data_IF_646070294314
#
_entry.id   IF_646070294314
#
_cell.length_a   1.000
_cell.length_b   1.000
_cell.length_c   1.000
_cell.angle_alpha   90.00
_cell.angle_beta   90.00
_cell.angle_gamma   90.00
#
_symmetry.space_group_name_H-M   'P 1'
#
loop_
_entity.id
_entity.type
_entity.pdbx_description
1 polymer ?
#
# COMPACT_ATOMS: atom_id res chain seq x y z
N UNK A 1 -1.04 -9.41 21.89
CA UNK A 1 -0.81 -7.80 22.29
C UNK A 1 0.25 -7.83 21.87
N UNK A 2 -0.02 -6.17 21.13
CA UNK A 2 0.76 -5.55 19.78
C UNK A 2 1.19 -4.70 21.05
N UNK A 3 3.26 -4.95 21.10
CA UNK A 3 4.22 -4.25 22.09
C UNK A 3 3.62 -2.83 21.16
N UNK A 4 3.72 -1.61 22.22
CA UNK A 4 4.09 -0.45 21.87
C UNK A 4 4.93 -0.57 21.32
N UNK A 5 5.37 0.79 20.29
CA UNK A 5 6.79 1.08 19.86
C UNK A 5 7.72 1.61 21.12
N UNK A 6 8.77 0.63 21.34
CA UNK A 6 9.57 1.23 22.26
C UNK A 6 9.86 3.09 21.55
N UNK A 7 9.42 3.70 22.32
CA UNK A 7 9.97 5.27 22.23
C UNK A 7 11.41 5.46 21.93
N UNK A 8 12.29 4.92 22.85
CA UNK A 8 13.58 5.19 22.50
C UNK A 8 13.75 4.40 21.25
N UNK A 9 13.52 3.35 20.68
CA UNK A 9 14.18 2.75 19.04
C UNK A 9 13.32 3.86 18.05
N UNK A 10 12.15 4.23 18.44
CA UNK A 10 11.65 5.01 17.28
C UNK A 10 12.22 6.74 16.99
N UNK A 11 12.52 7.19 17.98
CA UNK A 11 13.17 8.39 18.34
C UNK A 11 14.86 7.81 17.00
N UNK A 12 15.36 7.09 17.69
CA UNK A 12 16.66 6.80 17.06
C UNK A 12 16.35 6.22 15.26
N UNK A 13 15.48 5.95 15.14
CA UNK A 13 15.17 5.77 13.78
C UNK A 13 14.96 6.41 12.91
N UNK A 14 14.35 7.66 13.43
CA UNK A 14 13.95 9.27 12.94
C UNK A 14 15.48 9.85 12.97
N UNK A 15 16.41 9.74 13.86
CA UNK A 15 17.49 10.43 13.36
C UNK A 15 18.51 9.62 12.51
N UNK A 16 18.38 8.26 11.96
CA UNK A 16 19.01 7.67 11.06
C UNK A 16 18.85 7.83 9.51
N UNK A 17 16.77 8.13 9.54
CA UNK A 17 16.55 8.49 8.43
C UNK A 17 16.45 10.52 8.21
N UNK A 18 16.82 10.90 9.06
CA UNK A 18 17.46 11.99 9.08
C UNK A 18 18.63 12.33 8.32
N UNK A 19 19.74 11.73 8.93
CA UNK A 19 20.91 11.60 8.15
C UNK A 19 20.86 11.20 6.73
N UNK A 20 20.11 10.24 6.83
CA UNK A 20 19.78 10.28 5.10
C UNK A 20 19.33 10.83 4.07
N UNK A 21 18.44 11.86 4.55
CA UNK A 21 17.76 12.82 3.70
C UNK A 21 18.89 13.64 3.66
N UNK A 22 20.01 13.77 4.94
CA UNK A 22 21.33 15.03 4.43
C UNK A 22 22.26 14.42 3.63
N UNK A 23 22.63 13.12 3.54
CA UNK A 23 23.20 12.18 2.48
C UNK A 23 22.74 12.47 0.85
N UNK A 24 21.32 12.54 1.28
CA UNK A 24 20.48 12.73 -0.17
C UNK A 24 20.93 14.09 -0.74
N UNK A 25 20.76 15.13 -0.18
CA UNK A 25 20.70 16.27 -0.58
C UNK A 25 21.85 17.24 -0.61
N UNK A 26 22.99 15.98 -0.21
CA UNK A 26 24.69 16.06 -0.32
C UNK A 26 24.95 14.99 -2.16
N UNK A 27 24.17 14.66 -2.61
CA UNK A 27 23.94 13.84 -3.74
C UNK A 27 24.82 12.23 -3.18
N UNK A 28 24.97 12.43 -1.66
CA UNK A 28 25.41 10.89 -1.83
C UNK A 28 24.40 9.93 -1.13
N UNK A 29 23.73 9.10 -2.54
CA UNK A 29 23.07 8.47 -2.15
C UNK A 29 23.24 7.06 -1.74
N UNK A 30 24.25 6.20 -1.67
CA UNK A 30 24.43 4.78 -1.02
C UNK A 30 24.76 5.18 0.18
N UNK A 31 25.39 6.52 1.10
CA UNK A 31 25.45 6.81 2.03
C UNK A 31 23.83 6.71 2.48
N UNK A 32 23.36 7.10 1.91
CA UNK A 32 21.66 7.16 2.47
C UNK A 32 20.75 6.55 2.57
N UNK A 33 21.16 5.19 1.62
CA UNK A 33 20.58 4.22 1.40
C UNK A 33 21.18 3.24 2.48
N UNK A 34 22.51 3.23 3.01
CA UNK A 34 22.89 3.09 4.22
C UNK A 34 21.85 3.54 5.46
N UNK A 35 22.20 4.52 5.73
CA UNK A 35 21.17 5.37 6.71
C UNK A 35 19.83 4.99 6.94
N UNK A 36 19.33 4.90 5.53
CA UNK A 36 17.85 4.30 5.81
C UNK A 36 17.68 2.92 6.06
N UNK A 37 18.64 2.24 5.78
CA UNK A 37 18.39 0.83 6.16
C UNK A 37 19.02 0.99 7.81
N UNK A 38 19.96 1.53 8.30
CA UNK A 38 19.95 1.33 9.58
C UNK A 38 19.18 1.85 10.36
N UNK A 39 18.04 2.44 9.62
CA UNK A 39 16.99 3.13 10.44
C UNK A 39 15.89 1.88 10.59
N UNK A 40 15.93 1.39 9.14
CA UNK A 40 14.89 0.35 8.89
C UNK A 40 15.14 -0.56 10.09
N UNK A 41 16.00 -1.38 10.35
CA UNK A 41 16.96 -2.16 11.44
C UNK A 41 16.24 -1.95 12.85
N UNK A 42 15.88 -0.35 13.20
CA UNK A 42 14.66 -0.04 14.56
C UNK A 42 13.68 -0.07 14.90
N UNK A 43 12.87 0.42 12.83
CA UNK A 43 11.82 0.17 12.91
C UNK A 43 11.46 -0.64 11.59
N UNK A 44 11.42 -1.94 11.77
CA UNK A 44 11.24 -2.78 10.12
C UNK A 44 9.98 -2.27 9.77
N UNK A 45 8.85 -1.75 9.95
CA UNK A 45 7.60 -1.43 9.36
C UNK A 45 7.20 -0.04 9.51
N UNK A 46 8.16 0.92 9.46
CA UNK A 46 8.38 1.85 9.09
C UNK A 46 8.09 2.25 7.85
N UNK A 47 6.98 2.49 7.08
CA UNK A 47 6.57 2.82 5.94
C UNK A 47 6.84 3.90 5.52
N UNK A 48 6.12 5.34 5.99
CA UNK A 48 6.50 6.42 5.95
C UNK A 48 7.60 6.74 5.40
N UNK A 49 8.29 7.07 6.62
CA UNK A 49 9.82 7.30 7.23
C UNK A 49 10.46 6.98 6.58
N UNK A 50 10.54 5.53 6.55
CA UNK A 50 11.71 4.40 6.02
C UNK A 50 11.69 3.71 4.67
N UNK A 51 10.83 2.81 4.24
CA UNK A 51 10.27 2.25 2.79
C UNK A 51 10.13 3.21 1.65
N UNK A 52 9.49 4.06 2.41
CA UNK A 52 8.87 4.80 1.04
C UNK A 52 9.85 5.93 0.44
N UNK A 53 10.35 6.48 1.33
CA UNK A 53 11.37 7.65 1.09
C UNK A 53 12.59 6.96 0.74
N UNK A 54 13.20 5.43 1.07
CA UNK A 54 14.30 4.79 0.63
C UNK A 54 13.90 4.72 -0.84
N UNK A 55 12.43 4.09 -1.48
CA UNK A 55 12.14 4.05 -2.39
C UNK A 55 12.39 5.39 -3.81
N UNK A 56 12.15 6.42 -2.89
CA UNK A 56 12.13 8.01 -3.59
C UNK A 56 13.29 7.83 -3.98
N UNK A 57 13.91 8.41 -2.54
CA UNK A 57 15.72 7.55 -3.19
C UNK A 57 16.41 6.64 -4.13
N UNK A 58 15.99 5.33 -4.26
CA UNK A 58 16.34 4.44 -5.35
C UNK A 58 16.23 4.91 -6.60
N UNK A 59 14.74 5.49 -7.04
CA UNK A 59 14.72 6.10 -7.84
C UNK A 59 15.48 7.37 -8.28
N UNK A 60 15.55 8.19 -7.63
CA UNK A 60 15.91 9.49 -8.14
C UNK A 60 17.90 8.89 -8.65
N UNK A 61 18.54 8.33 -7.88
CA UNK A 61 19.91 7.02 -8.03
C UNK A 61 19.92 6.63 -9.05
N UNK A 62 18.78 5.98 -9.44
CA UNK A 62 18.84 5.23 -10.74
C UNK A 62 18.28 6.89 -11.96
N UNK A 63 17.63 7.24 -11.55
CA UNK A 63 17.43 8.62 -12.44
C UNK A 63 18.79 9.27 -12.97
N UNK A 64 19.65 9.49 -12.06
CA UNK A 64 21.06 9.86 -12.21
C UNK A 64 21.83 9.27 -12.77
N UNK A 65 21.56 8.09 -13.03
CA UNK A 65 22.52 7.00 -13.76
C UNK A 65 23.05 6.32 -12.74
N UNK A 66 22.98 5.88 -11.62
CA UNK A 66 23.54 5.22 -10.23
C UNK A 66 23.69 3.81 -10.43
N UNK A 67 24.79 3.39 -10.45
CA UNK A 67 25.25 2.06 -10.74
C UNK A 67 24.16 1.12 -10.27
N UNK A 68 24.15 -0.09 -10.99
CA UNK A 68 23.56 -1.68 -10.51
C UNK A 68 24.64 -2.33 -9.26
N UNK A 69 23.65 -2.85 -8.38
CA UNK A 69 24.81 -3.65 -7.85
C UNK A 69 25.34 -4.51 -8.85
N UNK A 70 26.58 -5.11 -8.27
CA UNK A 70 27.43 -5.99 -8.97
C UNK A 70 27.07 -7.61 -8.33
N UNK A 71 27.53 -8.44 -9.56
CA UNK A 71 26.94 -10.16 -9.65
C UNK A 71 27.60 -10.07 -7.56
N UNK A 72 29.10 -10.14 -8.09
CA UNK A 72 29.65 -10.14 -6.52
C UNK A 72 28.86 -9.85 -5.19
N UNK A 73 28.12 -8.72 -4.99
CA UNK A 73 27.42 -7.65 -4.36
C UNK A 73 26.24 -8.53 -3.90
N UNK A 74 25.88 -8.79 -5.15
CA UNK A 74 24.30 -9.63 -4.90
C UNK A 74 24.47 -10.68 -4.03
N UNK A 75 25.62 -11.58 -4.73
CA UNK A 75 25.89 -12.88 -3.98
C UNK A 75 25.81 -12.61 -2.63
N UNK A 76 26.77 -11.46 -1.97
CA UNK A 76 27.12 -11.50 -0.72
C UNK A 76 25.92 -10.50 0.00
N UNK A 77 25.03 -10.15 -0.37
CA UNK A 77 23.96 -10.07 0.16
C UNK A 77 23.04 -11.06 0.31
N UNK A 78 23.11 -11.81 -0.46
CA UNK A 78 21.63 -12.71 -0.82
C UNK A 78 22.24 -13.93 0.15
N UNK A 79 23.55 -14.10 0.44
CA UNK A 79 23.86 -15.03 1.39
C UNK A 79 23.92 -14.49 2.57
N UNK A 80 24.23 -12.88 2.73
CA UNK A 80 24.14 -13.05 4.15
C UNK A 80 23.14 -12.21 5.04
N UNK A 81 23.34 -12.88 6.13
CA UNK A 81 21.92 -12.54 7.21
C UNK A 81 21.20 -13.76 7.51
N UNK A 82 20.82 -14.00 8.88
CA UNK A 82 20.47 -15.36 9.47
C UNK A 82 19.10 -15.07 9.52
N UNK A 83 18.73 -13.51 10.05
CA UNK A 83 17.11 -13.47 10.57
C UNK A 83 16.32 -12.94 9.26
N UNK A 84 15.16 -12.51 9.36
CA UNK A 84 14.15 -12.11 8.57
C UNK A 84 14.58 -11.22 8.17
N UNK A 85 15.19 -10.12 9.54
CA UNK A 85 15.18 -8.57 9.57
C UNK A 85 16.16 -8.17 8.51
N UNK A 86 17.71 -9.07 8.61
CA UNK A 86 18.75 -9.04 7.79
C UNK A 86 18.56 -9.33 6.31
N UNK A 87 17.69 -10.56 6.20
CA UNK A 87 17.59 -10.35 4.87
C UNK A 87 16.55 -9.90 4.03
N UNK A 88 15.37 -9.30 4.75
CA UNK A 88 15.19 -8.26 4.21
C UNK A 88 15.87 -6.90 4.09
N UNK A 89 16.24 -6.44 4.96
CA UNK A 89 17.19 -5.43 4.83
C UNK A 89 17.86 -5.66 3.91
N UNK A 90 18.88 -6.74 3.56
CA UNK A 90 19.72 -6.78 2.13
C UNK A 90 19.13 -6.66 1.16
N UNK A 91 17.94 -7.21 1.12
CA UNK A 91 17.23 -7.33 -0.47
C UNK A 91 17.08 -5.88 -0.53
N UNK A 92 16.45 -4.94 0.59
CA UNK A 92 15.80 -4.02 0.33
C UNK A 92 17.69 -2.94 -0.54
N UNK A 93 18.38 -3.04 0.34
CA UNK A 93 19.47 -3.09 -0.23
C UNK A 93 19.56 -2.85 -1.85
N UNK A 94 19.45 -4.15 -2.06
CA UNK A 94 19.69 -4.66 -3.49
C UNK A 94 18.48 -4.00 -4.83
N UNK A 95 17.38 -3.68 -3.93
CA UNK A 95 16.26 -3.37 -4.63
C UNK A 95 16.37 -1.73 -4.83
N UNK A 96 17.31 -0.64 -3.82
CA UNK A 96 17.38 0.20 -3.90
C UNK A 96 18.37 0.87 -4.99
N UNK A 97 19.42 -0.60 -5.18
CA UNK A 97 20.53 -0.29 -6.29
C UNK A 97 19.56 -0.28 -7.46
N UNK A 98 18.79 -1.54 -7.86
CA UNK A 98 18.28 -1.54 -9.04
C UNK A 98 16.40 -1.81 -8.77
N UNK A 99 15.80 -0.22 -8.84
CA UNK A 99 14.45 -0.35 -8.05
C UNK A 99 13.63 -1.15 -8.99
N UNK A 100 13.98 -1.56 -10.54
CA UNK A 100 12.97 -2.56 -11.50
C UNK A 100 13.29 -3.63 -10.91
N UNK A 101 14.17 -4.02 -9.99
CA UNK A 101 14.29 -5.69 -10.38
C UNK A 101 13.40 -6.43 -9.33
N UNK A 102 12.05 -6.57 -10.03
CA UNK A 102 10.98 -7.35 -9.20
C UNK A 102 11.85 -8.80 -8.33
N UNK A 103 12.88 -9.40 -8.80
CA UNK A 103 13.27 -10.53 -7.49
C UNK A 103 13.68 -9.86 -6.56
N UNK A 104 14.58 -8.81 -6.55
CA UNK A 104 14.86 -8.08 -4.94
C UNK A 104 13.39 -7.72 -4.40
N UNK A 105 12.65 -7.62 -4.83
CA UNK A 105 10.93 -6.70 -4.34
C UNK A 105 10.76 -8.07 -3.51
N UNK A 106 10.86 -9.56 -4.51
CA UNK A 106 10.01 -11.12 -4.13
C UNK A 106 10.67 -11.26 -3.19
N UNK A 107 12.04 -10.59 -2.73
CA UNK A 107 12.95 -11.45 -1.73
C UNK A 107 12.60 -10.01 -0.24
N UNK A 108 12.51 -8.98 -0.87
CA UNK A 108 11.96 -8.49 0.63
C UNK A 108 10.38 -8.65 0.93
N UNK A 109 9.61 -8.73 0.49
CA UNK A 109 8.06 -9.37 0.46
C UNK A 109 8.30 -10.93 1.61
N UNK A 110 9.17 -11.74 1.20
CA UNK A 110 8.92 -13.06 1.89
C UNK A 110 9.96 -12.73 3.23
N UNK A 111 10.94 -11.87 2.98
CA UNK A 111 11.44 -12.11 4.16
C UNK A 111 10.57 -10.80 5.43
N UNK A 112 9.94 -10.05 4.94
CA UNK A 112 8.80 -9.32 5.31
C UNK A 112 7.94 -10.52 5.91
N UNK A 113 6.66 -10.85 5.47
CA UNK A 113 6.28 -11.60 5.88
C UNK A 113 6.94 -12.91 6.82
N UNK A 114 8.08 -13.41 6.95
CA UNK A 114 8.67 -14.25 7.30
C UNK A 114 9.09 -13.33 8.90
N UNK A 115 9.63 -12.40 8.86
CA UNK A 115 9.70 -11.57 10.21
C UNK A 115 8.70 -11.28 10.71
N UNK A 116 7.04 -11.30 10.46
CA UNK A 116 5.98 -10.66 11.12
C UNK A 116 6.21 -9.30 11.07
N UNK A 117 6.53 -8.47 9.54
CA UNK A 117 6.80 -6.99 9.54
C UNK A 117 5.44 -6.81 8.57
N UNK A 118 4.62 -6.79 9.00
CA UNK A 118 3.01 -7.00 8.77
C UNK A 118 2.78 -5.67 7.26
N UNK A 119 3.39 -4.04 8.10
CA UNK A 119 3.26 -3.12 7.27
C UNK A 119 3.85 -3.61 6.20
N UNK A 120 5.14 -3.54 6.16
CA UNK A 120 6.24 -3.53 5.11
C UNK A 120 5.98 -4.61 4.34
N UNK A 121 5.63 -5.49 4.74
CA UNK A 121 5.13 -6.81 3.69
C UNK A 121 4.17 -6.48 2.99
N UNK A 122 2.74 -5.84 3.57
CA UNK A 122 1.74 -5.02 2.71
C UNK A 122 1.91 -4.15 1.72
N UNK A 123 2.79 -3.17 2.67
CA UNK A 123 3.50 -2.03 1.03
C UNK A 123 3.73 -3.00 0.03
N UNK A 124 4.99 -3.53 0.34
CA UNK A 124 5.88 -4.33 -0.79
C UNK A 124 4.92 -5.31 -1.82
N UNK A 125 3.66 -5.95 -1.04
CA UNK A 125 2.88 -6.72 -1.84
C UNK A 125 2.31 -5.82 -2.75
N UNK A 126 1.91 -4.67 -2.06
CA UNK A 126 0.52 -3.70 -3.31
C UNK A 126 1.69 -3.13 -4.36
N UNK A 127 2.98 -2.96 -4.28
CA UNK A 127 3.51 -2.23 -5.15
C UNK A 127 3.99 -3.69 -6.49
N UNK A 128 4.34 -4.27 -5.65
CA UNK A 128 4.12 -5.94 -6.58
C UNK A 128 3.42 -6.23 -7.37
N UNK A 129 2.52 -6.22 -6.63
CA UNK A 129 1.00 -6.35 -7.48
C UNK A 129 0.79 -5.21 -8.77
N UNK A 130 0.85 -3.98 -7.95
CA UNK A 130 0.73 -3.05 -9.24
C UNK A 130 1.88 -3.02 -10.57
N UNK A 131 3.14 -3.35 -10.39
CA UNK A 131 4.19 -3.61 -11.03
C UNK A 131 3.83 -4.75 -11.87
N UNK A 132 3.23 -5.86 -11.05
CA UNK A 132 2.97 -7.08 -12.14
C UNK A 132 1.59 -6.92 -12.56
N UNK A 133 0.72 -5.98 -12.51
CA UNK A 133 -0.86 -5.98 -13.50
C UNK A 133 0.03 -4.52 -14.58
N UNK A 134 0.93 -3.90 -14.72
CA UNK A 134 1.46 -3.22 -15.49
C UNK A 134 2.56 -3.80 -16.37
N UNK A 135 2.94 -4.91 -15.98
CA UNK A 135 4.53 -5.71 -16.58
C UNK A 135 3.63 -6.03 -18.30
N UNK A 136 4.25 -6.13 -19.38
CA UNK A 136 4.07 -6.14 -20.63
C UNK A 136 3.32 -8.26 -20.36
N UNK A 137 4.03 -8.28 -19.92
CA UNK A 137 3.81 -10.15 -19.41
C UNK A 137 3.18 -10.06 -18.25
N UNK A 138 2.16 -9.84 -17.23
CA UNK A 138 2.20 -10.80 -16.02
C UNK A 138 2.61 -11.97 -15.77
N UNK A 139 3.40 -11.70 -14.61
CA UNK A 139 3.38 -13.50 -13.89
C UNK A 139 2.34 -14.08 -13.34
N UNK A 140 1.77 -15.17 -13.94
CA UNK A 140 1.08 -15.79 -12.93
C UNK A 140 1.50 -16.71 -11.31
N UNK A 141 2.88 -17.06 -11.34
CA UNK A 141 3.67 -17.08 -10.30
C UNK A 141 3.61 -15.96 -9.02
N UNK A 142 4.03 -14.72 -9.40
CA UNK A 142 4.19 -13.45 -8.64
C UNK A 142 2.81 -13.54 -8.21
N UNK A 143 1.20 -13.51 -8.59
CA UNK A 143 0.20 -13.50 -8.48
C UNK A 143 -0.13 -14.62 -7.34
N UNK A 144 0.25 -15.57 -7.40
CA UNK A 144 0.60 -16.95 -6.28
C UNK A 144 0.95 -16.55 -5.34
N UNK A 145 2.44 -15.97 -5.49
CA UNK A 145 3.08 -15.54 -4.38
C UNK A 145 2.27 -14.59 -3.34
N UNK A 146 1.97 -13.58 -4.28
CA UNK A 146 0.96 -12.22 -3.40
C UNK A 146 0.03 -12.54 -3.04
N UNK A 147 -0.97 -14.00 -3.51
CA UNK A 147 -2.00 -14.34 -2.83
C UNK A 147 -1.59 -15.02 -1.22
N UNK A 148 -0.49 -15.83 -1.34
CA UNK A 148 0.01 -16.64 -0.23
C UNK A 148 0.28 -15.71 0.59
N UNK A 149 0.92 -14.27 0.56
CA UNK A 149 1.53 -13.40 1.64
C UNK A 149 0.39 -12.75 2.01
N UNK A 150 -0.40 -12.16 1.58
CA UNK A 150 -1.66 -11.57 1.76
C UNK A 150 -2.56 -11.88 2.90
N UNK A 151 -2.85 -13.53 2.59
CA UNK A 151 -3.09 -14.35 3.20
C UNK A 151 -2.11 -14.11 4.66
N UNK A 152 -0.91 -14.78 4.39
CA UNK A 152 -0.53 -14.69 5.70
C UNK A 152 -0.67 -13.43 6.70
N UNK A 153 -0.57 -12.23 6.29
CA UNK A 153 -0.50 -10.79 6.74
C UNK A 153 -2.29 -10.61 7.08
N UNK A 154 -3.02 -11.74 6.52
CA UNK A 154 -4.73 -11.47 7.38
C UNK A 154 -5.30 -10.73 6.16
N UNK A 155 -4.57 -10.57 4.86
CA UNK A 155 -5.30 -9.27 3.98
C UNK A 155 -6.40 -10.02 2.86
N UNK A 156 -7.19 -10.61 3.49
CA UNK A 156 -8.05 -12.00 2.68
C UNK A 156 -8.56 -11.00 1.62
N UNK A 157 -9.21 -9.94 1.43
CA UNK A 157 -9.98 -9.50 0.50
C UNK A 157 -8.29 -9.29 -0.93
N UNK A 158 -7.33 -9.02 -0.95
CA UNK A 158 -6.13 -8.85 -1.50
C UNK A 158 -5.72 -10.03 -2.06
N UNK A 159 -5.47 -11.03 -0.78
CA UNK A 159 -5.53 -12.38 -1.37
C UNK A 159 -6.13 -13.13 -2.10
N UNK A 160 -7.58 -12.50 -2.19
CA UNK A 160 -8.65 -12.92 -3.17
C UNK A 160 -8.43 -12.21 -4.55
N UNK A 161 -8.47 -10.97 -4.85
CA UNK A 161 -7.73 -10.22 -5.86
C UNK A 161 -6.82 -11.01 -6.72
N UNK A 162 -5.53 -11.31 -6.06
CA UNK A 162 -4.36 -12.16 -6.50
C UNK A 162 -4.60 -13.44 -7.03
N UNK A 163 -5.22 -14.34 -6.22
CA UNK A 163 -5.45 -15.60 -6.54
C UNK A 163 -6.41 -15.32 -8.21
N UNK A 164 -7.39 -14.50 -7.90
CA UNK A 164 -8.40 -14.13 -9.16
C UNK A 164 -7.86 -13.76 -9.93
N UNK A 165 -6.60 -12.89 -10.05
CA UNK A 165 -5.72 -12.84 -11.36
C UNK A 165 -4.51 -13.33 -11.70
N UNK A 166 -4.39 -14.61 -10.71
CA UNK A 166 -3.36 -15.86 -11.25
C UNK A 166 -4.40 -17.10 -12.08
N UNK A 167 -5.91 -17.36 -11.87
CA UNK A 167 -6.45 -17.83 -12.19
C UNK A 167 -6.95 -17.06 -13.51
N UNK A 168 -6.64 -16.12 -13.89
CA UNK A 168 -7.09 -15.52 -15.55
C UNK A 168 -6.05 -15.44 -16.52
N UNK A 169 -5.26 -15.71 -15.61
CA UNK A 169 -3.55 -16.20 -16.75
C UNK A 169 -3.78 -17.91 -16.55
N UNK A 170 -3.93 -18.78 -15.23
CA UNK A 170 -4.13 -20.61 -15.34
C UNK A 170 -5.46 -20.66 -15.25
N UNK A 171 -6.27 -20.90 -15.94
CA UNK A 171 -7.72 -21.26 -15.66
C UNK A 171 -8.21 -22.47 -15.38
N UNK A 172 -7.08 -23.48 -16.17
CA UNK A 172 -6.84 -24.74 -15.47
C UNK A 172 -6.40 -25.42 -14.41
N UNK A 173 -5.88 -24.45 -13.38
CA UNK A 173 -5.27 -24.52 -12.28
C UNK A 173 -5.99 -24.60 -11.15
N UNK A 174 -6.53 -26.40 -10.67
CA UNK A 174 -7.40 -26.82 -9.92
C UNK A 174 -6.91 -26.51 -8.50
N UNK A 175 -5.80 -26.27 -8.42
CA UNK A 175 -5.39 -25.39 -6.53
C UNK A 175 -5.73 -23.99 -6.58
N UNK A 176 -5.45 -23.33 -7.52
CA UNK A 176 -6.03 -22.24 -7.57
C UNK A 176 -7.22 -21.83 -7.09
N UNK A 177 -7.82 -22.79 -8.38
CA UNK A 177 -10.03 -22.82 -7.99
C UNK A 177 -9.98 -23.07 -6.68
N UNK A 178 -9.63 -24.30 -5.92
CA UNK A 178 -9.68 -24.97 -4.97
C UNK A 178 -9.62 -23.10 -3.67
N UNK A 179 -8.23 -22.98 -3.70
CA UNK A 179 -7.70 -21.86 -3.28
C UNK A 179 -8.73 -20.45 -3.10
N UNK A 180 -9.30 -19.61 -4.21
CA UNK A 180 -10.43 -18.67 -4.61
C UNK A 180 -11.57 -19.73 -3.93
N UNK A 181 -12.21 -20.69 -3.69
CA UNK A 181 -13.48 -21.22 -2.93
C UNK A 181 -12.86 -21.18 -1.82
N UNK A 182 -11.89 -20.96 -0.97
CA UNK A 182 -11.27 -21.15 0.87
C UNK A 182 -11.31 -19.59 1.21
N UNK A 183 -10.99 -18.48 0.14
CA UNK A 183 -10.77 -17.45 0.11
C UNK A 183 -12.05 -16.72 -0.07
N UNK A 184 -13.27 -16.86 -0.81
CA UNK A 184 -14.41 -16.69 -0.98
C UNK A 184 -15.29 -17.30 0.15
N UNK A 185 -15.01 -18.09 0.64
CA UNK A 185 -15.96 -18.80 1.80
C UNK A 185 -15.45 -18.25 3.00
N UNK A 186 -14.03 -17.68 3.07
CA UNK A 186 -13.59 -16.78 4.98
C UNK A 186 -13.85 -15.89 4.55
N UNK A 187 -14.11 -14.95 3.60
CA UNK A 187 -14.98 -13.27 3.31
C UNK A 187 -16.64 -13.90 3.70
N UNK A 188 -17.01 -14.31 3.14
CA UNK A 188 -18.44 -14.51 3.12
C UNK A 188 -18.88 -14.92 4.97
N UNK A 189 -18.25 -15.51 5.58
CA UNK A 189 -17.85 -15.81 6.81
C UNK A 189 -18.47 -14.48 7.61
N UNK A 190 -19.63 -14.51 8.39
CA UNK A 190 -20.26 -13.49 9.30
C UNK A 190 -18.68 -13.56 10.13
N UNK A 191 -18.17 -12.38 10.36
CA UNK A 191 -17.73 -12.54 11.61
C UNK A 191 -18.47 -12.54 12.58
N UNK A 192 -18.44 -13.84 13.63
CA UNK A 192 -18.91 -13.66 14.93
C UNK A 192 -18.62 -12.39 15.80
N UNK A 193 -19.19 -11.16 15.66
CA UNK A 193 -19.60 -10.83 16.51
C UNK A 193 -19.77 -10.99 18.02
N UNK A 194 -18.87 -11.10 18.83
CA UNK A 194 -19.43 -11.75 20.12
C UNK A 194 -20.36 -10.34 21.06
N UNK A 195 -21.71 -10.56 20.72
CA UNK A 195 -22.41 -10.13 21.62
C UNK A 195 -23.17 -11.46 21.96
N UNK A 196 -22.34 -12.10 22.89
CA UNK A 196 -23.60 -12.74 23.77
C UNK A 196 -24.14 -11.45 24.93
N UNK A 197 -25.13 -11.43 24.86
CA UNK A 197 -26.14 -11.41 25.58
C UNK A 197 -25.70 -9.88 26.80
N UNK A 198 -26.24 -8.92 26.70
CA UNK A 198 -27.50 -8.48 28.22
C UNK A 198 -28.42 -7.68 27.50
N UNK A 199 -29.48 -7.57 27.17
CA UNK A 199 -30.72 -6.86 27.41
C UNK A 199 -30.62 -6.07 28.52
N UNK A 200 -31.82 -5.14 28.33
CA UNK A 200 -32.12 -4.11 29.43
C UNK A 200 -32.67 -3.59 30.39
N UNK A 201 -33.40 -2.95 31.40
CA UNK A 201 -33.17 -1.21 31.19
C UNK A 201 -33.09 -0.91 32.49
N UNK A 202 -33.72 0.73 32.71
CA UNK A 202 -34.05 2.05 32.66
C UNK A 202 -33.82 3.09 32.78
N UNK A 203 -33.49 4.11 32.53
CA UNK A 203 -33.83 5.99 32.54
C UNK A 203 -33.22 6.36 33.71
N UNK A 204 -32.38 7.86 33.21
CA UNK A 204 -32.48 8.62 34.21
C UNK A 204 -31.82 10.00 33.72
N UNK A 205 -32.39 11.19 34.10
CA UNK A 205 -32.58 12.54 33.46
C UNK A 205 -31.21 13.30 34.07
N UNK A 206 -31.24 14.31 33.11
CA UNK A 206 -30.18 15.72 32.95
C UNK A 206 -29.20 16.29 34.06
N UNK A 207 -28.14 16.85 33.66
CA UNK A 207 -27.52 18.19 34.08
C UNK A 207 -26.84 18.40 35.08
N UNK A 208 -26.12 19.06 34.92
CA UNK A 208 -24.86 20.40 35.94
C UNK A 208 -23.38 20.46 35.73
N UNK A 209 -23.03 20.84 34.78
CA UNK A 209 -22.36 22.71 34.95
C UNK A 209 -20.89 21.82 36.01
N UNK A 210 -19.66 22.75 35.78
CA UNK A 210 -19.33 23.68 35.17
C UNK A 210 -17.51 23.51 35.88
N UNK A 211 -16.54 23.91 35.07
CA UNK A 211 -15.24 24.31 35.88
C UNK A 211 -14.03 24.36 34.85
N UNK A 212 -13.65 25.40 34.08
CA UNK A 212 -12.64 25.87 32.88
C UNK A 212 -11.25 26.56 34.10
N UNK A 213 -10.23 26.52 33.97
CA UNK A 213 -9.82 27.23 32.95
C UNK A 213 -7.83 26.82 32.46
N UNK A 214 -8.04 27.23 31.11
CA UNK A 214 -6.79 27.42 30.54
C UNK A 214 -5.29 26.52 29.96
N UNK A 215 -5.06 26.34 29.23
CA UNK A 215 -4.78 27.33 28.00
C UNK A 215 -4.65 26.27 26.77
N UNK A 216 -3.68 27.00 25.69
CA UNK A 216 -4.30 26.36 24.26
C UNK A 216 -3.90 25.39 23.50
N UNK A 217 -4.22 24.81 22.42
CA UNK A 217 -3.61 24.34 20.83
C UNK A 217 -3.75 22.72 20.51
N UNK A 218 -4.52 22.16 20.63
CA UNK A 218 -4.80 21.59 19.33
C UNK A 218 -6.47 20.85 19.34
N UNK A 219 -7.48 21.35 18.54
CA UNK A 219 -8.82 21.33 18.29
C UNK A 219 -9.35 19.89 18.40
N UNK A 220 -10.45 19.18 19.79
CA UNK A 220 -10.23 18.01 19.94
C UNK A 220 -11.64 18.20 18.78
N UNK A 221 -11.83 18.95 18.12
CA UNK A 221 -12.26 18.94 16.52
C UNK A 221 -11.67 18.46 15.53
N UNK A 222 -10.41 18.76 15.71
CA UNK A 222 -9.95 18.09 13.94
C UNK A 222 -9.83 16.55 14.40
N UNK A 223 -9.34 16.09 15.38
CA UNK A 223 -9.69 14.05 15.66
C UNK A 223 -10.79 14.28 15.97
N UNK A 224 -11.88 14.97 16.37
CA UNK A 224 -13.37 14.78 16.01
C UNK A 224 -13.81 14.80 14.57
N UNK A 225 -13.44 15.09 13.41
CA UNK A 225 -13.60 15.84 12.22
C UNK A 225 -12.91 13.97 11.45
N UNK A 226 -11.60 13.88 11.70
CA UNK A 226 -10.57 12.87 11.36
C UNK A 226 -11.28 11.44 11.72
N UNK A 227 -11.87 11.61 12.97
CA UNK A 227 -13.03 10.25 13.17
C UNK A 227 -14.58 10.12 12.77
N UNK A 228 -15.24 11.59 12.36
CA UNK A 228 -16.00 11.88 11.67
C UNK A 228 -15.60 11.36 9.91
N UNK A 229 -14.32 11.34 9.38
CA UNK A 229 -14.09 10.93 8.46
C UNK A 229 -14.01 9.36 8.23
N UNK A 230 -13.69 8.70 8.96
CA UNK A 230 -12.98 7.27 9.56
C UNK A 230 -14.16 6.79 9.90
N UNK A 231 -15.25 6.73 10.65
CA UNK A 231 -16.54 6.35 10.92
C UNK A 231 -17.37 6.20 9.28
N UNK A 232 -17.60 4.71 9.06
CA UNK A 232 -18.43 4.55 8.40
C UNK A 232 -19.64 5.90 7.30
N UNK A 233 -19.63 6.31 6.45
CA UNK A 233 -20.63 7.54 6.11
C UNK A 233 -21.06 6.29 5.01
N UNK A 234 -22.30 5.81 5.60
CA UNK A 234 -23.34 5.16 4.48
C UNK A 234 -23.68 5.97 3.42
N UNK A 235 -23.71 6.95 3.26
CA UNK A 235 -24.17 7.58 2.52
C UNK A 235 -23.19 8.34 1.32
N UNK A 236 -21.65 8.18 1.42
CA UNK A 236 -20.38 8.24 0.69
C UNK A 236 -20.02 7.06 -0.37
N UNK A 237 -20.72 5.94 0.08
CA UNK A 237 -20.93 4.94 -0.50
C UNK A 237 -22.06 4.33 -1.55
N UNK A 238 -22.97 4.99 -1.26
CA UNK A 238 -24.47 4.81 -2.24
C UNK A 238 -23.82 6.51 -2.95
N UNK A 239 -23.25 7.37 -2.73
CA UNK A 239 -23.18 8.75 -4.19
C UNK A 239 -22.32 8.19 -4.74
N UNK A 240 -20.75 7.08 -4.24
CA UNK A 240 -19.99 6.71 -4.90
C UNK A 240 -20.07 6.06 -5.56
N UNK A 241 -21.01 5.05 -5.12
CA UNK A 241 -21.60 3.87 -6.33
C UNK A 241 -22.37 4.67 -8.03
N UNK A 242 -23.11 6.00 -7.94
CA UNK A 242 -23.28 6.50 -9.06
C UNK A 242 -22.08 7.10 -9.76
N UNK A 243 -21.11 7.64 -9.60
CA UNK A 243 -20.16 7.75 -10.35
C UNK A 243 -19.52 6.25 -10.72
N UNK A 244 -19.05 5.53 -9.87
CA UNK A 244 -18.84 4.29 -10.79
C UNK A 244 -19.84 3.35 -12.24
N UNK A 245 -21.15 3.24 -11.40
CA UNK A 245 -21.79 3.15 -12.91
C UNK A 245 -21.84 4.22 -14.13
N UNK A 246 -21.71 6.11 -13.91
CA UNK A 246 -21.12 6.96 -15.23
C UNK A 246 -20.20 5.94 -15.54
N UNK A 247 -18.93 5.91 -14.91
CA UNK A 247 -17.75 5.40 -15.25
C UNK A 247 -17.56 4.15 -16.21
N UNK A 248 -18.20 2.77 -15.67
CA UNK A 248 -18.73 2.29 -16.16
C UNK A 248 -19.48 2.14 -18.03
N UNK A 249 -20.34 2.88 -17.83
CA UNK A 249 -21.46 3.54 -19.22
C UNK A 249 -20.13 4.66 -19.59
N UNK A 250 -19.25 5.41 -19.72
CA UNK A 250 -18.35 6.03 -20.02
C UNK A 250 -17.13 5.23 -20.67
N UNK A 251 -16.55 4.00 -19.91
CA UNK A 251 -15.55 3.28 -20.77
C UNK A 251 -16.22 2.79 -21.56
N UNK A 252 -17.70 1.90 -21.35
CA UNK A 252 -18.16 1.06 -22.97
C UNK A 252 -18.21 1.94 -23.56
N UNK A 253 -18.87 3.41 -24.25
CA UNK A 253 -18.51 4.00 -24.75
C UNK A 253 -16.81 4.64 -25.06
N UNK A 254 -16.01 3.92 -24.99
CA UNK A 254 -14.43 4.14 -25.32
C UNK A 254 -14.35 5.64 -24.86
N UNK A 255 -14.85 6.34 -23.34
CA UNK A 255 -13.94 7.77 -23.21
C UNK A 255 -13.51 7.68 -22.20
N UNK A 256 -12.50 7.00 -22.08
CA UNK A 256 -11.08 6.69 -21.31
C UNK A 256 -10.92 7.47 -19.98
N UNK A 257 -10.68 8.70 -20.94
CA UNK A 257 -10.37 10.06 -19.55
C UNK A 257 -11.46 10.31 -18.72
N UNK A 258 -12.82 10.63 -19.36
CA UNK A 258 -13.90 10.54 -18.32
C UNK A 258 -14.41 10.03 -17.43
N UNK A 259 -13.96 8.48 -17.90
CA UNK A 259 -14.10 7.34 -17.64
C UNK A 259 -13.44 7.22 -16.02
N UNK A 260 -11.87 7.42 -16.31
CA UNK A 260 -10.92 7.36 -14.55
C UNK A 260 -11.49 8.52 -14.44
N UNK A 261 -11.70 10.32 -14.75
CA UNK A 261 -12.14 10.71 -13.84
C UNK A 261 -13.53 10.75 -12.66
N UNK A 262 -14.36 10.31 -13.25
CA UNK A 262 -15.72 9.41 -12.79
C UNK A 262 -15.32 8.36 -11.83
N UNK A 263 -14.36 7.76 -12.04
CA UNK A 263 -13.70 6.26 -11.49
C UNK A 263 -13.12 7.18 -9.80
N UNK A 264 -12.49 8.13 -9.92
CA UNK A 264 -11.24 9.24 -9.15
C UNK A 264 -12.36 9.49 -7.89
N UNK A 265 -13.48 10.33 -8.76
CA UNK A 265 -14.61 11.18 -8.08
C UNK A 265 -15.79 9.95 -7.21
N UNK A 266 -15.40 9.26 -7.49
CA UNK A 266 -15.97 7.94 -7.17
C UNK A 266 -14.92 7.70 -5.59
N UNK A 267 -13.94 6.95 -6.01
CA UNK A 267 -12.95 6.70 -4.84
C UNK A 267 -12.48 7.64 -3.89
N UNK A 268 -12.96 9.23 -4.34
CA UNK A 268 -12.49 10.45 -3.37
C UNK A 268 -13.84 10.36 -2.29
N UNK A 269 -14.92 9.70 -2.59
CA UNK A 269 -16.15 9.30 -1.28
C UNK A 269 -15.75 8.22 -0.91
N UNK A 270 -15.77 6.65 -1.43
CA UNK A 270 -15.40 5.43 -1.17
C UNK A 270 -13.76 4.95 -1.19
N UNK A 271 -12.89 5.45 -0.60
CA UNK A 271 -11.56 5.39 -0.57
C UNK A 271 -11.05 3.83 -0.42
N UNK A 272 -12.33 3.42 0.15
CA UNK A 272 -11.72 1.83 0.27
C UNK A 272 -12.96 0.75 -0.64
N UNK A 273 -13.35 1.34 -1.79
CA UNK A 273 -14.17 0.37 -3.06
C UNK A 273 -13.33 -0.34 -3.65
N UNK A 274 -12.57 -1.24 -3.26
CA UNK A 274 -11.32 -2.01 -3.90
C UNK A 274 -12.41 -2.45 -5.44
N UNK A 275 -13.85 -3.30 -4.99
CA UNK A 275 -13.90 -3.62 -6.44
C UNK A 275 -14.98 -3.41 -7.12
N UNK A 276 -15.63 -1.88 -6.77
CA UNK A 276 -16.04 -0.92 -7.64
C UNK A 276 -15.82 0.45 -8.38
N UNK A 277 -14.44 0.36 -7.34
CA UNK A 277 -13.97 1.37 -8.04
C UNK A 277 -12.24 1.33 -8.31
N UNK A 278 -11.65 0.71 -7.58
CA UNK A 278 -9.97 0.36 -7.66
C UNK A 278 -9.75 -0.55 -8.85
N UNK A 279 -10.55 -1.77 -8.61
CA UNK A 279 -9.74 -2.83 -9.76
C UNK A 279 -10.41 -2.11 -11.29
N UNK A 280 -11.66 -1.53 -11.72
CA UNK A 280 -12.50 -1.30 -12.54
C UNK A 280 -11.30 -0.48 -13.40
N UNK A 281 -11.16 0.50 -11.99
CA UNK A 281 -10.21 1.82 -12.98
C UNK A 281 -9.14 1.35 -13.60
N UNK A 282 -8.13 0.49 -12.62
CA UNK A 282 -7.13 -0.66 -13.18
C UNK A 282 -7.21 -0.95 -14.65
N UNK A 283 -8.23 -2.23 -14.42
CA UNK A 283 -8.23 -2.15 -16.11
C UNK A 283 -9.00 -1.44 -16.79
N UNK A 284 -9.28 -0.28 -17.12
CA UNK A 284 -9.97 1.05 -17.98
C UNK A 284 -8.26 1.66 -18.21
N UNK A 285 -7.96 1.82 -17.37
CA UNK A 285 -6.28 2.15 -17.65
C UNK A 285 -5.33 0.95 -19.01
N UNK A 286 -5.45 -0.26 -18.86
CA UNK A 286 -4.96 -0.93 -19.34
C UNK A 286 -5.61 -0.99 -21.05
N UNK A 287 -7.03 -0.76 -20.80
CA UNK A 287 -7.77 -0.64 -21.93
C UNK A 287 -7.41 0.54 -22.91
N UNK A 288 -6.94 1.84 -22.36
CA UNK A 288 -7.00 2.91 -22.78
C UNK A 288 -5.52 2.46 -23.15
N UNK A 289 -4.63 2.01 -22.87
CA UNK A 289 -3.39 1.67 -23.24
C UNK A 289 -3.18 1.11 -24.60
N UNK A 290 -4.05 0.09 -24.16
CA UNK A 290 -4.43 -1.02 -25.56
C UNK A 290 -4.58 -0.35 -27.24
N UNK A 291 -5.35 0.52 -26.48
CA UNK A 291 -5.71 1.39 -27.68
C UNK A 291 -5.04 3.14 -28.07
N UNK A 292 -3.45 2.93 -27.57
CA UNK A 292 -3.10 4.19 -28.05
C UNK A 292 -3.15 5.52 -27.58
N UNK A 293 -3.73 5.12 -26.23
CA UNK A 293 -3.82 6.01 -25.05
C UNK A 293 -2.33 6.83 -24.79
N UNK A 294 -2.31 8.04 -24.74
CA UNK A 294 -0.92 8.67 -24.54
C UNK A 294 -0.67 8.70 -22.89
N UNK A 295 0.39 8.38 -22.40
CA UNK A 295 0.82 8.22 -21.13
C UNK A 295 0.88 9.32 -20.53
N UNK A 296 0.61 9.96 -18.87
CA UNK A 296 0.67 11.03 -18.77
C UNK A 296 2.17 11.33 -18.72
N UNK A 297 1.71 12.65 -18.93
CA UNK A 297 2.94 13.91 -19.42
C UNK A 297 4.06 13.53 -18.12
N UNK A 298 5.23 13.70 -18.06
CA UNK A 298 6.23 14.37 -17.21
C UNK A 298 5.44 15.33 -15.86
N UNK A 299 4.66 16.35 -16.77
CA UNK A 299 3.90 17.58 -16.28
C UNK A 299 2.75 16.96 -15.35
N UNK A 300 2.22 16.26 -16.23
CA UNK A 300 0.88 15.19 -15.08
C UNK A 300 1.40 14.27 -13.64
N UNK A 301 2.39 13.97 -14.34
CA UNK A 301 3.22 12.91 -12.94
C UNK A 301 4.07 13.85 -11.80
N UNK A 302 4.28 14.88 -12.47
CA UNK A 302 4.64 16.08 -11.33
C UNK A 302 3.77 16.44 -10.62
N UNK A 303 2.30 16.96 -11.28
CA UNK A 303 1.23 17.96 -10.26
C UNK A 303 0.54 16.83 -9.34
N UNK A 304 0.48 15.11 -10.08
CA UNK A 304 -0.45 14.60 -9.09
C UNK A 304 0.87 13.92 -8.32
N UNK A 305 1.93 14.17 -7.43
CA UNK A 305 2.89 13.71 -6.73
C UNK A 305 2.79 14.65 -5.57
N UNK A 306 1.92 15.48 -5.79
CA UNK A 306 1.47 16.79 -4.69
C UNK A 306 0.13 16.87 -3.77
N UNK A 307 -0.24 15.53 -3.71
CA UNK A 307 -1.11 14.85 -2.86
C UNK A 307 -0.85 15.99 -1.45
N UNK A 308 -1.26 16.35 -1.05
CA UNK A 308 -1.45 16.84 0.42
C UNK A 308 -2.10 16.29 1.83
N UNK A 309 -2.91 14.99 1.55
CA UNK A 309 -3.35 14.13 2.14
C UNK A 309 -2.83 12.99 1.65
N UNK A 310 -3.19 11.54 2.87
CA UNK A 310 -3.00 10.18 2.26
C UNK A 310 -4.10 10.38 1.32
N UNK A 311 -5.24 10.36 0.91
CA UNK A 311 -6.15 10.23 0.11
C UNK A 311 -5.68 10.59 -0.90
N UNK A 312 -5.13 11.59 -1.42
CA UNK A 312 -4.42 12.50 -2.29
C UNK A 312 -3.52 11.78 -2.87
N UNK A 313 -3.08 11.29 -2.11
CA UNK A 313 -1.63 10.88 -2.39
C UNK A 313 -2.00 9.23 -3.18
N UNK A 314 -2.55 8.58 -2.25
CA UNK A 314 -3.47 7.41 -3.18
C UNK A 314 -4.15 7.48 -4.85
N UNK A 315 -5.09 8.59 -4.36
CA UNK A 315 -5.79 8.50 -6.01
C UNK A 315 -4.80 9.41 -6.87
N UNK A 316 -3.70 10.35 -6.96
CA UNK A 316 -2.79 10.81 -7.52
C UNK A 316 -1.73 9.43 -8.08
N UNK A 317 -1.88 8.47 -7.05
CA UNK A 317 -1.17 7.48 -7.88
C UNK A 317 -2.00 6.42 -8.49
N UNK A 318 -3.01 6.50 -8.49
CA UNK A 318 -4.19 5.81 -9.56
C UNK A 318 -4.26 6.22 -10.78
N UNK A 319 -4.19 7.36 -10.99
CA UNK A 319 -4.26 8.06 -11.89
C UNK A 319 -3.33 7.34 -13.46
#
# INVERSE_FOLDING_TARGET
>A
MMSEPDVPAQAQARAHFERARQAAEAGDFDRAIDAYLEGLRLAPDDISGGHIELRVLALQRAGRGGEKPTAEEVNRRLSAGETALEKMLNAEYLLAKDPENLGYGEAVLRAAVAGGYCEAARWMADLMFLANNNAKKPSANLYVLLKDCYADIGQMNRAAAACQRALRLRPQDKGLVKDMKRLRAKLASPRRRAAQKKTPPPNGVVQGEAGHPSAPGETAEGLKEALRMGAMNPHGVAEARAFFAKARTAAEKKEYDFAIDMYLDGLIRAPDALEEGHLPLCELGLQRRGKGGKRPSMVDRVKRMRGKNPLEQMLNAEY
#
